data_IF_634255254617
#
_entry.id   IF_634255254617
#
_cell.length_a   1.000
_cell.length_b   1.000
_cell.length_c   1.000
_cell.angle_alpha   90.00
_cell.angle_beta   90.00
_cell.angle_gamma   90.00
#
_symmetry.space_group_name_H-M   'P 1'
#
loop_
_entity.id
_entity.type
_entity.pdbx_description
1 polymer ?
#
# COMPACT_ATOMS: atom_id res chain seq x y z
N UNK A 1 -44.19 -57.76 -23.20
CA UNK A 1 -45.43 -56.67 -23.95
C UNK A 1 -45.53 -56.70 -25.42
N UNK A 2 -46.93 -56.48 -24.81
CA UNK A 2 -47.34 -56.03 -26.37
C UNK A 2 -47.42 -55.13 -27.06
N UNK A 3 -47.86 -55.70 -28.45
CA UNK A 3 -47.34 -54.42 -29.44
C UNK A 3 -48.22 -53.37 -29.30
N UNK A 4 -47.40 -51.89 -29.52
CA UNK A 4 -47.78 -50.81 -29.10
C UNK A 4 -49.08 -50.45 -29.77
N UNK A 5 -49.56 -51.04 -31.13
CA UNK A 5 -50.41 -51.20 -32.26
C UNK A 5 -51.16 -52.64 -32.26
N UNK A 6 -52.47 -52.81 -32.60
CA UNK A 6 -52.57 -54.17 -33.01
C UNK A 6 -54.59 -53.48 -33.05
N UNK A 7 -55.50 -55.08 -32.60
CA UNK A 7 -56.21 -55.29 -32.66
C UNK A 7 -56.81 -55.98 -31.58
N UNK A 8 -57.77 -55.49 -30.53
CA UNK A 8 -58.75 -55.70 -29.42
C UNK A 8 -58.42 -57.30 -29.61
N UNK A 9 -57.91 -58.22 -28.20
CA UNK A 9 -58.26 -59.43 -28.52
C UNK A 9 -59.01 -60.00 -27.40
N UNK A 10 -59.72 -61.13 -27.16
CA UNK A 10 -60.26 -61.21 -25.79
C UNK A 10 -58.99 -61.53 -24.66
N UNK A 11 -58.87 -61.45 -23.51
CA UNK A 11 -57.81 -60.60 -22.81
C UNK A 11 -57.76 -59.67 -22.31
N UNK A 12 -56.34 -59.30 -21.47
CA UNK A 12 -55.91 -57.90 -21.37
C UNK A 12 -54.57 -58.28 -21.99
N UNK A 13 -54.39 -56.61 -22.46
CA UNK A 13 -53.19 -56.45 -23.31
C UNK A 13 -52.35 -55.58 -22.05
N UNK A 14 -51.01 -55.66 -22.35
CA UNK A 14 -49.98 -54.52 -21.45
C UNK A 14 -49.50 -54.10 -22.31
N UNK A 15 -49.15 -52.83 -21.91
CA UNK A 15 -47.85 -51.70 -23.06
C UNK A 15 -47.58 -50.75 -22.07
N UNK A 16 -46.19 -51.29 -21.97
CA UNK A 16 -45.11 -50.77 -21.12
C UNK A 16 -43.95 -49.35 -21.92
N UNK A 17 -44.31 -47.97 -21.69
CA UNK A 17 -43.37 -47.14 -21.92
C UNK A 17 -42.07 -47.00 -20.72
N UNK A 18 -40.87 -46.70 -21.44
CA UNK A 18 -39.83 -47.08 -20.69
C UNK A 18 -39.30 -45.57 -20.60
N UNK A 19 -39.26 -44.83 -19.83
CA UNK A 19 -38.59 -43.28 -19.45
C UNK A 19 -37.68 -43.20 -19.00
N UNK A 20 -36.54 -42.58 -19.18
CA UNK A 20 -35.58 -41.89 -18.64
C UNK A 20 -35.46 -40.58 -17.90
N UNK A 21 -35.28 -40.45 -16.68
CA UNK A 21 -35.07 -38.73 -16.35
C UNK A 21 -34.34 -38.04 -17.13
N UNK A 22 -34.73 -36.95 -17.70
CA UNK A 22 -33.73 -36.17 -17.81
C UNK A 22 -33.03 -35.78 -17.32
N UNK A 23 -31.72 -35.49 -17.44
CA UNK A 23 -30.79 -34.78 -16.52
C UNK A 23 -31.28 -33.71 -17.12
N UNK A 24 -31.13 -32.67 -16.44
CA UNK A 24 -30.91 -31.35 -16.65
C UNK A 24 -29.86 -30.65 -16.26
N UNK A 25 -29.28 -29.71 -16.97
CA UNK A 25 -28.01 -29.72 -17.24
C UNK A 25 -27.66 -28.33 -16.10
N UNK A 26 -26.42 -29.21 -15.16
CA UNK A 26 -26.10 -28.36 -14.03
C UNK A 26 -26.05 -26.75 -14.69
N UNK A 27 -26.75 -25.57 -14.04
CA UNK A 27 -26.18 -24.35 -14.22
C UNK A 27 -25.24 -23.31 -13.98
N UNK A 28 -24.59 -22.89 -14.51
CA UNK A 28 -23.15 -22.85 -14.37
C UNK A 28 -23.08 -21.32 -12.75
N UNK A 29 -22.19 -21.83 -12.25
CA UNK A 29 -21.95 -20.97 -11.03
C UNK A 29 -20.49 -20.51 -10.76
N UNK A 30 -20.98 -19.25 -10.03
CA UNK A 30 -19.55 -18.21 -9.86
C UNK A 30 -19.24 -17.52 -8.53
N UNK A 31 -18.30 -17.08 -8.17
CA UNK A 31 -18.03 -16.71 -6.89
C UNK A 31 -17.66 -15.60 -6.79
N UNK A 32 -18.08 -14.64 -5.83
CA UNK A 32 -17.38 -13.00 -5.65
C UNK A 32 -16.38 -13.15 -4.37
N UNK A 33 -15.26 -12.62 -4.38
CA UNK A 33 -14.62 -12.24 -3.10
C UNK A 33 -14.05 -10.86 -2.97
N UNK A 34 -13.50 -10.52 -1.72
CA UNK A 34 -13.01 -9.28 -1.55
C UNK A 34 -12.05 -9.49 -0.73
N UNK A 35 -10.87 -8.79 -1.17
CA UNK A 35 -9.48 -8.68 -0.57
C UNK A 35 -9.56 -6.99 -0.48
N UNK A 36 -8.66 -7.48 0.68
CA UNK A 36 -8.39 -5.82 1.62
C UNK A 36 -6.56 -5.49 1.42
N UNK A 37 -6.42 -4.44 1.26
CA UNK A 37 -5.11 -4.05 0.68
C UNK A 37 -4.53 -2.76 1.48
N UNK A 38 -3.14 -2.63 1.58
CA UNK A 38 -3.02 -1.18 2.20
C UNK A 38 -2.96 -0.80 0.65
N UNK A 39 -2.27 0.80 0.97
CA UNK A 39 -1.77 1.59 -0.22
C UNK A 39 -0.30 0.83 -0.93
N UNK A 40 -0.38 0.12 -0.55
CA UNK A 40 1.59 -0.74 -1.22
C UNK A 40 1.07 -1.82 -1.31
N UNK A 41 -0.19 -2.53 -1.78
CA UNK A 41 -0.48 -4.04 -1.88
C UNK A 41 -0.47 -5.00 -0.90
N UNK A 42 -0.34 -4.88 0.22
CA UNK A 42 0.03 -5.43 1.45
C UNK A 42 -1.36 -6.01 1.89
N UNK A 43 -1.51 -7.09 2.26
CA UNK A 43 -2.98 -7.72 2.57
C UNK A 43 -2.89 -7.27 4.15
N UNK A 44 -3.88 -6.69 4.68
CA UNK A 44 -3.92 -6.52 5.94
C UNK A 44 -5.40 -6.89 6.53
N UNK A 45 -6.05 -7.78 5.90
CA UNK A 45 -7.34 -8.78 6.65
C UNK A 45 -7.82 -9.99 5.39
N UNK A 46 -8.01 -10.85 5.75
CA UNK A 46 -8.11 -12.12 4.90
C UNK A 46 -9.25 -11.38 4.10
N UNK A 47 -9.19 -12.17 3.02
CA UNK A 47 -10.20 -11.85 1.76
C UNK A 47 -11.67 -12.91 2.54
N UNK A 48 -12.76 -12.16 1.90
CA UNK A 48 -14.44 -12.48 2.34
C UNK A 48 -14.40 -12.94 1.25
N UNK A 49 -15.83 -14.16 1.11
CA UNK A 49 -16.43 -14.96 0.35
C UNK A 49 -17.87 -13.38 0.16
N UNK A 50 -18.15 -12.89 -0.93
CA UNK A 50 -19.40 -12.10 -0.65
C UNK A 50 -20.34 -12.90 -1.34
N UNK A 51 -20.21 -13.63 -2.47
CA UNK A 51 -21.11 -14.73 -3.29
C UNK A 51 -20.35 -16.07 -3.10
N UNK A 52 -21.30 -17.16 -3.16
CA UNK A 52 -20.58 -18.44 -3.05
C UNK A 52 -21.40 -19.14 -3.80
N UNK A 53 -20.83 -20.04 -4.44
CA UNK A 53 -21.32 -20.85 -6.03
C UNK A 53 -22.71 -20.46 -6.68
N UNK A 54 -22.85 -19.13 -6.76
CA UNK A 54 -24.42 -18.62 -7.11
C UNK A 54 -24.85 -18.65 -8.77
N UNK A 55 -25.92 -18.68 -8.97
CA UNK A 55 -26.24 -18.87 -10.37
C UNK A 55 -25.51 -17.46 -11.21
N UNK A 56 -25.17 -17.79 -12.40
CA UNK A 56 -24.80 -16.81 -13.37
C UNK A 56 -26.13 -15.69 -13.65
N UNK A 57 -25.78 -15.04 -13.78
CA UNK A 57 -27.04 -13.36 -13.50
C UNK A 57 -27.41 -13.05 -12.24
N UNK A 58 -26.90 -13.89 -10.83
CA UNK A 58 -27.70 -13.27 -9.82
C UNK A 58 -26.24 -11.85 -9.74
N UNK A 59 -27.56 -10.84 -9.47
CA UNK A 59 -26.63 -9.41 -8.25
C UNK A 59 -25.57 -10.13 -7.33
N UNK A 60 -24.89 -8.63 -7.72
CA UNK A 60 -23.99 -8.84 -6.21
C UNK A 60 -23.82 -6.94 -6.24
N UNK A 61 -23.76 -7.44 -4.76
CA UNK A 61 -22.89 -5.70 -3.99
C UNK A 61 -21.92 -5.78 -2.88
N UNK A 62 -20.64 -5.34 -3.35
CA UNK A 62 -19.67 -5.27 -2.20
C UNK A 62 -19.50 -4.45 -1.37
N UNK A 63 -20.13 -3.54 -1.17
CA UNK A 63 -20.01 -2.35 -0.97
C UNK A 63 -20.80 -1.92 -0.06
N UNK A 64 -21.61 -2.69 0.25
CA UNK A 64 -22.79 -2.95 1.54
C UNK A 64 -22.47 -3.93 2.62
N UNK A 65 -22.00 -4.67 2.39
CA UNK A 65 -21.82 -5.94 2.98
C UNK A 65 -20.54 -6.07 3.61
N UNK A 66 -19.29 -6.10 2.56
CA UNK A 66 -18.00 -6.26 2.42
C UNK A 66 -17.54 -5.06 2.41
N UNK A 67 -17.23 -3.97 2.56
CA UNK A 67 -16.92 -2.84 2.88
C UNK A 67 -16.55 -1.96 3.98
N UNK A 68 -16.10 -1.77 5.41
CA UNK A 68 -15.58 -1.78 5.97
C UNK A 68 -14.88 -0.49 6.17
N UNK A 69 -15.48 0.29 7.00
CA UNK A 69 -14.31 1.69 6.37
C UNK A 69 -12.95 1.76 7.25
N UNK A 70 -13.11 1.24 8.13
CA UNK A 70 -11.55 0.54 8.73
C UNK A 70 -11.61 -0.58 9.37
N UNK A 71 -10.57 -0.75 9.43
CA UNK A 71 -9.76 -2.48 9.76
C UNK A 71 -8.75 -2.15 10.85
N UNK A 72 -8.69 -2.83 12.26
CA UNK A 72 -7.84 -3.32 12.56
C UNK A 72 -7.19 -4.82 12.68
N UNK A 73 -5.48 -4.00 12.36
CA UNK A 73 -4.52 -5.24 11.88
C UNK A 73 -3.39 -4.88 12.71
N UNK A 74 -2.79 -5.93 13.00
CA UNK A 74 -1.87 -5.76 14.03
C UNK A 74 -1.79 -4.89 15.30
N UNK A 75 -2.76 -4.63 15.56
CA UNK A 75 -2.91 -3.14 16.75
C UNK A 75 -2.85 -1.62 16.49
N UNK A 76 -2.81 -1.62 14.91
CA UNK A 76 -3.16 -0.64 14.12
C UNK A 76 -4.03 -0.53 13.12
N UNK A 77 -5.24 0.67 13.19
CA UNK A 77 -6.48 1.11 12.83
C UNK A 77 -5.91 1.71 11.24
N UNK A 78 -6.53 0.93 10.43
CA UNK A 78 -6.50 1.48 8.52
C UNK A 78 -7.76 1.90 8.07
N UNK A 79 -7.84 2.57 7.72
CA UNK A 79 -8.82 3.77 7.07
C UNK A 79 -9.02 3.53 5.38
N UNK A 80 -10.70 3.32 5.36
CA UNK A 80 -10.53 3.26 3.80
C UNK A 80 -10.20 4.82 2.65
N UNK A 81 -9.05 4.14 1.83
CA UNK A 81 -8.63 5.76 0.80
C UNK A 81 -9.49 6.34 0.38
N UNK A 82 -9.47 7.82 -0.09
CA UNK A 82 -10.09 8.45 -1.08
C UNK A 82 -9.76 8.13 -2.51
N UNK A 83 -10.31 8.47 -3.63
CA UNK A 83 -10.01 8.73 -4.86
C UNK A 83 -8.67 9.16 -5.24
N UNK A 84 -7.51 8.22 -5.84
CA UNK A 84 -5.97 8.46 -6.07
C UNK A 84 -5.43 7.73 -6.68
N UNK A 85 -4.32 8.06 -6.98
CA UNK A 85 -2.65 7.10 -7.41
C UNK A 85 -2.09 6.56 -6.29
N UNK A 86 -2.08 5.36 -5.94
CA UNK A 86 -1.55 5.15 -4.72
C UNK A 86 -0.31 3.73 -5.39
N UNK A 87 0.03 3.38 -4.64
CA UNK A 87 1.61 2.76 -5.36
C UNK A 87 0.76 1.36 -5.67
N UNK A 88 -0.41 0.88 -4.70
CA UNK A 88 -1.03 -0.53 -5.86
C UNK A 88 -1.73 0.15 -7.01
N UNK A 89 -1.91 1.29 -7.34
CA UNK A 89 -2.89 1.49 -8.65
C UNK A 89 -3.69 2.34 -8.40
N UNK A 90 -4.80 2.82 -8.99
CA UNK A 90 -5.62 3.98 -9.39
C UNK A 90 -7.15 3.36 -8.47
N UNK A 91 -7.18 4.10 -7.65
CA UNK A 91 -8.16 3.91 -6.66
C UNK A 91 -9.92 5.13 -7.03
N UNK A 92 -10.79 3.80 -6.74
CA UNK A 92 -12.21 5.67 -7.33
C UNK A 92 -12.33 5.87 -5.48
N UNK A 93 -13.33 6.48 -6.28
CA UNK A 93 -14.08 7.07 -4.73
C UNK A 93 -15.14 5.96 -3.66
N UNK A 94 -15.02 4.81 -4.01
CA UNK A 94 -15.56 3.74 -3.35
C UNK A 94 -14.25 3.73 -2.32
N UNK A 95 -13.27 3.84 -2.41
CA UNK A 95 -12.10 3.27 -2.09
C UNK A 95 -11.57 1.90 -3.02
N UNK A 96 -11.89 1.79 -3.96
CA UNK A 96 -11.94 -0.04 -4.62
C UNK A 96 -10.75 0.75 -5.67
N UNK A 97 -9.80 -0.38 -5.90
CA UNK A 97 -9.10 -0.53 -6.84
C UNK A 97 -9.32 -0.92 -8.29
N UNK A 98 -9.29 0.14 -9.26
CA UNK A 98 -9.69 -0.13 -10.36
C UNK A 98 -9.20 -1.44 -11.63
N UNK A 99 -8.33 -1.83 -10.69
CA UNK A 99 -7.46 -2.79 -11.83
C UNK A 99 -8.25 -4.13 -11.64
N UNK A 100 -9.13 -4.85 -10.80
CA UNK A 100 -9.60 -5.33 -10.83
C UNK A 100 -12.03 -5.89 -11.01
N UNK A 101 -12.27 -6.51 -10.64
CA UNK A 101 -13.73 -6.60 -10.81
C UNK A 101 -14.44 -5.30 -10.35
N UNK A 102 -15.44 -4.81 -11.01
CA UNK A 102 -16.96 -3.65 -10.63
C UNK A 102 -17.15 -4.27 -8.52
N UNK A 103 -17.22 -3.24 -7.97
CA UNK A 103 -17.84 -3.35 -6.54
C UNK A 103 -19.51 -4.07 -6.65
N UNK A 104 -20.19 -3.52 -7.98
CA UNK A 104 -21.30 -4.29 -8.45
C UNK A 104 -21.31 -4.57 -9.14
N UNK A 105 -22.77 -5.60 -9.43
CA UNK A 105 -23.02 -6.39 -10.95
C UNK A 105 -23.16 -7.70 -10.78
N UNK A 106 -23.13 -8.26 -11.90
CA UNK A 106 -24.33 -9.64 -12.17
C UNK A 106 -22.54 -11.03 -11.78
N UNK A 107 -22.76 -12.26 -11.25
CA UNK A 107 -21.98 -13.20 -11.18
C UNK A 107 -21.91 -13.56 -12.54
N UNK A 108 -20.93 -13.77 -12.85
CA UNK A 108 -20.40 -14.46 -13.74
C UNK A 108 -19.93 -16.52 -13.77
N UNK A 109 -19.66 -17.02 -14.71
CA UNK A 109 -19.12 -18.22 -14.39
C UNK A 109 -17.36 -18.17 -14.22
N UNK A 110 -17.13 -19.01 -12.87
CA UNK A 110 -15.42 -18.63 -12.40
C UNK A 110 -15.56 -17.83 -11.26
N UNK A 111 -15.02 -16.88 -11.09
CA UNK A 111 -14.44 -15.94 -9.32
C UNK A 111 -14.36 -14.62 -10.26
N UNK A 112 -14.93 -13.62 -9.79
CA UNK A 112 -14.67 -12.25 -9.43
C UNK A 112 -13.78 -11.81 -8.34
N UNK A 113 -13.41 -10.89 -8.27
CA UNK A 113 -12.27 -10.26 -7.08
C UNK A 113 -12.51 -9.01 -7.42
N UNK A 114 -12.86 -8.25 -6.19
CA UNK A 114 -12.93 -6.89 -6.16
C UNK A 114 -12.07 -6.19 -4.51
N UNK A 115 -11.05 -5.65 -4.50
CA UNK A 115 -10.01 -4.95 -3.75
C UNK A 115 -10.51 -3.54 -3.48
N UNK A 116 -10.03 -3.72 -1.95
CA UNK A 116 -10.22 -2.22 -1.30
C UNK A 116 -9.55 -1.77 -0.86
N UNK A 117 -9.11 -0.30 -1.05
CA UNK A 117 -7.32 0.00 -0.47
C UNK A 117 -7.79 0.40 0.57
N UNK A 118 -6.56 0.80 1.62
CA UNK A 118 -6.82 1.43 3.15
C UNK A 118 -5.55 1.74 3.16
N UNK A 119 -5.37 3.11 3.93
CA UNK A 119 -4.21 3.47 4.55
C UNK A 119 -3.93 3.62 5.98
N UNK A 120 -3.08 3.35 6.59
CA UNK A 120 -3.01 3.57 8.38
C UNK A 120 -3.39 4.93 8.64
N UNK A 121 -4.27 5.05 9.78
CA UNK A 121 -5.28 6.14 10.32
C UNK A 121 -3.96 6.60 11.41
N UNK A 122 -3.87 7.86 10.91
CA UNK A 122 -2.89 8.60 11.51
C UNK A 122 -3.61 9.11 12.91
N UNK A 123 -3.59 8.52 13.95
CA UNK A 123 -3.95 8.96 15.48
C UNK A 123 -3.24 10.79 15.33
N UNK A 124 -4.25 11.11 15.25
CA UNK A 124 -4.52 12.75 15.32
C UNK A 124 -4.16 12.93 16.87
N UNK A 125 -4.19 12.39 18.55
CA UNK A 125 -3.58 12.85 19.46
C UNK A 125 -2.23 11.84 19.76
N UNK A 126 -1.67 11.32 18.69
CA UNK A 126 -0.01 11.21 18.74
C UNK A 126 0.57 12.48 18.22
N UNK A 127 1.64 13.07 18.56
CA UNK A 127 2.75 14.50 18.02
C UNK A 127 3.21 13.59 16.68
N UNK A 128 3.11 14.31 16.01
CA UNK A 128 3.99 13.97 14.72
C UNK A 128 5.39 13.99 15.29
N UNK A 129 6.41 13.05 14.89
CA UNK A 129 8.05 12.91 14.97
C UNK A 129 9.01 13.10 13.68
N UNK A 130 10.03 13.36 13.96
CA UNK A 130 10.53 13.91 13.23
C UNK A 130 12.00 13.66 13.53
N UNK A 131 13.62 13.14 12.71
CA UNK A 131 14.53 13.42 13.14
C UNK A 131 15.49 13.93 11.84
N UNK A 132 16.41 14.53 12.65
CA UNK A 132 17.30 15.28 12.03
C UNK A 132 18.55 14.80 12.19
N UNK A 133 19.35 14.93 11.01
CA UNK A 133 20.55 14.03 10.67
C UNK A 133 21.17 14.97 9.96
N UNK A 134 22.48 14.84 10.52
CA UNK A 134 23.97 15.45 9.75
C UNK A 134 24.52 14.62 8.66
N UNK A 135 24.77 14.69 7.39
CA UNK A 135 25.98 13.98 6.60
C UNK A 135 27.17 14.78 6.52
N UNK A 136 27.97 14.26 6.01
CA UNK A 136 29.55 14.73 5.39
C UNK A 136 30.10 14.22 4.54
N UNK A 137 29.85 15.03 3.62
CA UNK A 137 30.54 14.92 1.91
C UNK A 137 31.67 15.67 1.60
N UNK A 138 32.27 14.98 0.55
CA UNK A 138 33.42 15.89 -0.51
C UNK A 138 32.72 16.66 -1.39
N UNK A 139 33.90 17.55 -1.52
CA UNK A 139 33.05 18.28 -2.99
C UNK A 139 32.31 18.02 -3.84
N UNK A 140 32.33 16.68 -4.14
CA UNK A 140 31.67 15.98 -5.43
C UNK A 140 30.35 15.14 -4.56
N UNK A 141 30.43 15.62 -3.45
CA UNK A 141 29.01 14.75 -3.09
C UNK A 141 29.19 13.30 -2.49
N UNK A 142 30.15 13.22 -2.28
CA UNK A 142 30.58 11.58 -1.72
C UNK A 142 30.80 11.53 -0.16
N UNK A 143 30.06 10.46 0.58
CA UNK A 143 30.30 10.65 1.77
C UNK A 143 31.32 9.96 2.50
N UNK A 144 32.28 10.96 3.30
CA UNK A 144 33.45 10.68 3.98
C UNK A 144 33.67 10.25 5.19
N UNK A 145 32.10 10.41 6.06
CA UNK A 145 31.91 10.01 7.54
C UNK A 145 30.28 9.46 7.54
N UNK A 146 29.99 8.11 8.15
CA UNK A 146 28.80 7.84 8.26
C UNK A 146 27.98 9.26 8.98
N UNK A 147 26.61 9.05 8.60
CA UNK A 147 25.65 10.10 9.32
C UNK A 147 25.69 10.29 10.72
N UNK A 148 25.68 11.44 11.28
CA UNK A 148 25.03 11.20 12.90
C UNK A 148 23.99 12.01 12.88
N UNK A 149 23.12 11.45 14.25
CA UNK A 149 21.67 11.27 14.50
C UNK A 149 21.77 12.84 15.52
N UNK A 150 21.61 14.09 15.18
CA UNK A 150 21.65 14.81 16.12
C UNK A 150 20.31 15.21 16.77
N UNK A 151 18.66 14.97 16.41
CA UNK A 151 17.63 15.00 17.01
C UNK A 151 17.00 13.47 16.75
N UNK A 152 16.83 12.55 17.07
CA UNK A 152 16.38 11.57 17.54
C UNK A 152 15.05 11.25 17.27
N UNK A 153 14.03 10.95 16.23
CA UNK A 153 12.86 10.60 17.04
C UNK A 153 12.11 11.61 17.64
N UNK A 154 11.93 12.94 17.17
CA UNK A 154 11.59 14.23 18.15
C UNK A 154 9.94 14.42 17.87
N UNK A 155 9.35 15.12 18.72
CA UNK A 155 8.36 15.54 18.39
C UNK A 155 8.04 16.91 17.27
N UNK A 156 7.15 17.20 16.45
CA UNK A 156 7.49 18.12 15.71
C UNK A 156 7.69 19.49 16.56
N UNK A 157 7.48 20.70 16.37
CA UNK A 157 8.18 21.83 17.24
C UNK A 157 9.51 22.13 18.23
N UNK A 158 10.19 20.66 18.20
CA UNK A 158 11.42 20.42 18.99
C UNK A 158 12.36 21.07 18.17
N UNK A 159 13.00 22.30 18.85
CA UNK A 159 14.03 23.17 18.12
C UNK A 159 15.60 22.29 17.90
N UNK A 160 16.53 22.32 17.13
CA UNK A 160 17.74 21.56 16.67
C UNK A 160 18.59 22.70 16.10
N UNK A 161 19.96 22.14 16.44
CA UNK A 161 21.20 23.06 15.75
C UNK A 161 22.44 21.70 15.85
N UNK A 162 22.70 21.80 14.74
CA UNK A 162 23.67 20.74 14.32
C UNK A 162 25.02 21.65 14.08
N UNK A 163 24.84 22.78 14.66
CA UNK A 163 26.66 23.40 14.89
C UNK A 163 27.17 23.12 16.33
N UNK A 164 26.54 22.29 17.27
CA UNK A 164 27.07 21.60 18.57
C UNK A 164 28.52 21.47 18.64
N UNK A 165 28.81 20.89 19.37
CA UNK A 165 30.26 20.61 19.17
C UNK A 165 30.28 19.30 19.15
N UNK A 166 30.90 19.00 18.06
CA UNK A 166 31.53 17.20 17.27
C UNK A 166 30.38 16.89 16.14
N UNK A 167 29.54 18.15 16.30
CA UNK A 167 28.56 17.76 15.05
C UNK A 167 29.15 17.94 13.67
N UNK A 168 29.77 19.52 13.89
CA UNK A 168 30.40 20.00 13.15
C UNK A 168 32.10 20.25 13.19
N UNK A 169 32.69 18.99 12.83
CA UNK A 169 34.34 19.02 12.91
C UNK A 169 34.91 19.66 11.86
N UNK A 170 36.19 20.61 12.21
CA UNK A 170 36.59 21.11 11.71
C UNK A 170 37.16 20.54 10.18
N UNK A 171 37.97 19.23 10.86
CA UNK A 171 38.59 18.60 9.97
C UNK A 171 37.77 16.82 10.23
N UNK A 172 37.51 15.86 9.51
CA UNK A 172 37.55 14.37 9.45
C UNK A 172 38.41 13.52 8.81
N UNK A 173 38.96 12.76 9.54
CA UNK A 173 39.90 11.58 9.13
C UNK A 173 39.46 10.21 8.66
N UNK A 174 39.46 9.87 7.50
CA UNK A 174 39.01 8.59 6.59
C UNK A 174 40.01 7.36 6.96
N UNK A 175 39.26 6.28 7.45
CA UNK A 175 39.64 5.09 7.39
C UNK A 175 41.16 4.77 6.82
N UNK A 176 41.04 5.16 5.43
CA UNK A 176 42.02 5.11 4.58
C UNK A 176 43.16 6.36 4.33
N UNK A 177 43.42 7.28 5.66
CA UNK A 177 44.06 7.59 6.16
C UNK A 177 44.31 8.86 5.76
N UNK A 178 42.99 9.83 4.99
CA UNK A 178 43.05 11.06 3.93
C UNK A 178 42.63 11.88 5.46
N UNK A 179 42.36 13.10 5.22
CA UNK A 179 42.54 14.62 6.47
C UNK A 179 41.56 15.24 5.11
N UNK A 180 40.43 15.42 6.07
CA UNK A 180 39.42 16.32 4.88
C UNK A 180 39.32 17.82 6.01
N UNK A 181 38.94 18.69 5.10
CA UNK A 181 38.86 20.25 5.58
C UNK A 181 37.56 20.71 5.27
N UNK A 182 37.03 21.35 6.45
CA UNK A 182 35.05 21.81 5.84
C UNK A 182 35.79 22.65 5.00
N UNK A 183 34.91 23.14 4.03
CA UNK A 183 35.41 24.07 3.06
C UNK A 183 34.64 25.50 3.27
N UNK A 184 35.18 26.08 2.83
CA UNK A 184 34.83 28.07 2.73
C UNK A 184 33.71 28.17 2.46
N UNK A 185 32.60 28.99 2.50
CA UNK A 185 31.65 29.98 1.46
C UNK A 185 32.18 29.75 -0.57
N UNK A 186 31.27 29.32 -1.40
CA UNK A 186 31.70 29.10 -2.49
C UNK A 186 30.69 27.68 -3.31
N UNK A 187 31.30 27.60 -4.52
CA UNK A 187 30.30 27.16 -5.44
C UNK A 187 31.28 26.08 -5.60
N UNK A 188 30.65 24.78 -5.22
CA UNK A 188 31.63 23.01 -5.73
C UNK A 188 30.54 22.61 -6.37
N UNK A 189 31.34 21.06 -7.05
CA UNK A 189 30.81 20.73 -7.98
C UNK A 189 29.18 19.82 -7.03
N UNK A 190 29.05 19.84 -5.68
CA UNK A 190 27.64 19.13 -4.72
C UNK A 190 26.72 20.32 -4.78
N UNK A 191 27.19 21.69 -5.05
CA UNK A 191 26.39 22.21 -4.69
C UNK A 191 27.16 23.68 -4.12
N UNK A 192 25.95 25.29 -3.91
CA UNK A 192 26.70 26.54 -3.34
C UNK A 192 26.74 25.84 -1.49
N UNK A 193 27.71 26.50 -1.09
CA UNK A 193 28.12 25.97 0.30
C UNK A 193 28.30 27.48 0.85
N UNK A 194 27.51 27.61 2.11
CA UNK A 194 27.97 28.94 2.74
C UNK A 194 28.42 28.92 3.95
N UNK A 195 28.92 30.04 4.25
CA UNK A 195 30.39 30.20 5.34
C UNK A 195 30.29 29.37 6.60
N UNK A 196 29.72 28.90 6.78
CA UNK A 196 29.92 27.39 7.89
C UNK A 196 29.74 25.96 7.28
N UNK A 197 30.46 25.61 5.77
CA UNK A 197 30.75 24.75 5.01
C UNK A 197 29.12 23.99 4.73
N UNK A 198 27.73 24.43 5.33
CA UNK A 198 26.75 23.80 4.93
C UNK A 198 26.16 24.02 3.58
N UNK A 199 25.92 22.87 3.01
CA UNK A 199 25.26 22.62 1.55
C UNK A 199 24.03 23.35 1.45
N UNK A 200 23.77 24.44 0.84
CA UNK A 200 22.86 25.79 1.33
C UNK A 200 21.50 24.65 0.42
N UNK A 201 21.60 23.53 -0.66
CA UNK A 201 20.43 22.83 -1.15
C UNK A 201 20.15 21.88 0.22
N UNK A 202 20.30 21.76 1.28
CA UNK A 202 20.26 20.74 2.48
C UNK A 202 19.46 21.60 3.45
N UNK A 203 18.80 20.57 4.48
CA UNK A 203 18.06 21.43 5.56
C UNK A 203 18.89 22.51 5.89
N UNK A 204 18.40 23.41 6.82
CA UNK A 204 18.86 24.07 7.08
C UNK A 204 19.49 24.10 9.03
N UNK A 205 20.73 24.16 9.17
CA UNK A 205 21.77 23.90 10.34
C UNK A 205 21.15 24.20 12.02
N UNK A 206 19.89 25.31 11.73
CA UNK A 206 19.09 25.22 12.65
C UNK A 206 18.00 25.43 12.70
N UNK A 207 16.96 24.73 13.43
CA UNK A 207 15.73 25.56 13.26
C UNK A 207 14.59 24.67 14.12
N UNK A 208 13.33 23.96 13.49
CA UNK A 208 12.51 23.07 14.52
C UNK A 208 12.47 21.36 13.54
N UNK A 209 11.77 20.68 14.21
CA UNK A 209 11.41 19.24 13.80
C UNK A 209 10.10 19.77 13.12
N UNK A 210 10.23 19.97 11.51
CA UNK A 210 9.33 20.16 10.97
C UNK A 210 8.68 19.01 9.74
N UNK A 211 8.90 17.71 10.00
CA UNK A 211 9.30 17.25 9.00
C UNK A 211 9.68 15.51 9.53
N UNK A 212 9.15 14.15 8.81
CA UNK A 212 9.76 13.14 9.22
C UNK A 212 11.40 13.15 8.94
N UNK A 213 11.95 13.73 8.46
CA UNK A 213 13.82 13.85 8.15
C UNK A 213 13.51 15.03 7.71
N UNK A 214 15.16 15.69 8.30
CA UNK A 214 15.95 16.50 8.04
C UNK A 214 16.92 16.23 7.81
N UNK A 215 17.58 16.83 6.81
CA UNK A 215 18.99 15.90 6.58
C UNK A 215 20.04 17.92 6.30
N UNK A 216 21.05 17.85 6.85
CA UNK A 216 21.70 19.13 7.18
C UNK A 216 23.39 18.17 6.45
N UNK A 217 23.38 18.90 5.63
CA UNK A 217 24.73 18.75 4.84
C UNK A 217 26.03 19.36 4.84
N UNK A 218 27.19 19.06 5.27
CA UNK A 218 28.49 19.93 5.75
C UNK A 218 29.25 19.00 4.60
N UNK A 219 30.11 19.91 4.10
CA UNK A 219 31.13 19.98 2.97
C UNK A 219 32.26 20.15 2.80
N UNK A 220 33.06 19.34 2.59
CA UNK A 220 34.92 18.77 3.34
C UNK A 220 35.60 18.66 1.83
N UNK A 221 37.18 19.26 1.95
CA UNK A 221 37.89 19.09 1.18
C UNK A 221 38.80 18.21 1.42
#
# INVERSE_FOLDING_TARGET
DDATTGKVVEGDKNVTYVYQLKEQPAQPKGNVYVHYVDTEGNIIKDSVTDELAQPVGKDYDTVVDNRPKEIDFQGKTYELVPAGNYKVGQVDEQGHWTGDDATTGKVVEGDKNVTYVYKLKEDPTKPKEGDVIITYVNEKGKEIKKPRQDTPNSPYDTPYNTTEKGEKPKTIKTPDGKTYKIVPKGDYPVGKVDKDGHLESSDPTKGKVEKPRSIVTYVYK
#
